data_IF_227202210281
#
_entry.id   IF_227202210281
#
_cell.length_a   1.000
_cell.length_b   1.000
_cell.length_c   1.000
_cell.angle_alpha   90.00
_cell.angle_beta   90.00
_cell.angle_gamma   90.00
#
_symmetry.space_group_name_H-M   'P 1'
#
loop_
_entity.id
_entity.type
_entity.pdbx_description
1 polymer ?
#
# COMPACT_ATOMS: atom_id res chain seq x y z
N UNK A 1 -11.94 -10.85 -8.75
CA UNK A 1 -10.97 -9.68 -7.74
C UNK A 1 -10.01 -8.94 -8.16
N UNK A 2 -9.24 -8.42 -7.71
CA UNK A 2 -8.22 -6.52 -8.03
C UNK A 2 -7.07 -7.71 -8.94
N UNK A 3 -6.49 -8.97 -8.77
CA UNK A 3 -4.91 -9.38 -9.49
C UNK A 3 -6.31 -10.58 -10.48
N UNK A 4 -7.34 -10.71 -10.80
CA UNK A 4 -8.02 -11.07 -11.71
C UNK A 4 -7.92 -10.44 -13.14
N UNK A 5 -8.09 -8.78 -12.59
CA UNK A 5 -8.28 -8.14 -13.62
C UNK A 5 -6.51 -7.77 -14.49
N UNK A 6 -5.62 -8.04 -13.33
CA UNK A 6 -4.32 -8.29 -14.37
C UNK A 6 -3.67 -9.20 -14.67
N UNK A 7 -4.79 -10.63 -15.00
CA UNK A 7 -4.35 -12.25 -14.77
C UNK A 7 -2.89 -12.70 -14.03
N UNK A 8 -2.73 -11.83 -13.33
CA UNK A 8 -1.83 -12.42 -12.03
C UNK A 8 -2.73 -13.36 -10.81
N UNK A 9 -2.18 -13.88 -9.83
CA UNK A 9 -2.00 -13.97 -8.70
C UNK A 9 -1.46 -14.04 -7.18
N UNK A 10 -1.63 -14.14 -5.92
CA UNK A 10 -0.77 -13.42 -5.27
C UNK A 10 0.65 -14.21 -5.13
N UNK A 11 1.39 -15.36 -5.63
CA UNK A 11 2.27 -15.71 -5.91
C UNK A 11 2.83 -14.67 -7.02
N UNK A 12 2.74 -14.47 -7.53
CA UNK A 12 2.86 -13.64 -9.00
C UNK A 12 2.47 -12.38 -9.62
N UNK A 13 2.13 -11.57 -8.49
CA UNK A 13 1.30 -10.28 -8.94
C UNK A 13 2.38 -9.40 -9.24
N UNK A 14 3.71 -9.35 -9.20
CA UNK A 14 4.61 -8.85 -10.12
C UNK A 14 5.26 -8.78 -11.39
N UNK A 15 4.65 -10.22 -11.95
CA UNK A 15 4.18 -9.72 -13.72
C UNK A 15 3.44 -9.32 -14.07
N UNK A 16 2.51 -8.31 -13.43
CA UNK A 16 1.69 -7.74 -13.85
C UNK A 16 2.32 -6.08 -14.24
N UNK A 17 4.20 -6.20 -13.60
CA UNK A 17 4.66 -4.91 -13.91
C UNK A 17 5.07 -4.73 -15.34
N UNK A 18 5.11 -5.79 -15.95
CA UNK A 18 5.31 -5.68 -17.33
C UNK A 18 4.17 -4.72 -18.70
N UNK A 19 3.10 -4.92 -17.88
CA UNK A 19 1.74 -3.97 -18.56
C UNK A 19 1.12 -3.00 -17.78
N UNK A 20 1.55 -3.23 -16.62
CA UNK A 20 1.29 -2.03 -15.63
C UNK A 20 2.37 -1.49 -14.80
N UNK A 21 3.39 -0.85 -14.81
CA UNK A 21 4.65 -0.38 -14.49
C UNK A 21 4.39 -0.08 -13.09
N UNK A 22 3.70 0.88 -13.01
CA UNK A 22 3.36 2.23 -11.73
C UNK A 22 2.78 0.78 -10.43
N UNK A 23 2.23 -0.25 -10.92
CA UNK A 23 1.89 -1.26 -9.88
C UNK A 23 3.09 -1.53 -8.73
N UNK A 24 3.89 -1.44 -8.84
CA UNK A 24 5.20 -1.29 -8.26
C UNK A 24 4.97 -0.95 -6.79
N UNK A 25 4.26 0.25 -6.43
CA UNK A 25 3.83 1.29 -5.23
C UNK A 25 2.59 -0.11 -4.48
N UNK A 26 2.22 -1.35 -4.94
CA UNK A 26 1.24 -2.00 -4.31
C UNK A 26 1.69 -2.29 -3.63
N UNK A 27 0.80 -2.71 -2.36
CA UNK A 27 0.66 -3.41 -1.17
C UNK A 27 -0.13 -5.09 -0.93
N UNK A 28 0.34 -6.18 -0.08
CA UNK A 28 -0.69 -6.83 -0.06
C UNK A 28 -2.11 -6.54 0.45
N UNK A 29 -2.72 -7.46 0.05
CA UNK A 29 -4.21 -7.41 0.90
C UNK A 29 -3.71 -7.61 2.45
N UNK A 30 -3.04 -8.22 3.11
CA UNK A 30 -2.69 -8.10 4.48
C UNK A 30 -2.12 -7.17 5.20
N UNK A 31 -1.34 -6.10 4.37
CA UNK A 31 -0.98 -4.83 4.97
C UNK A 31 -2.12 -3.81 5.31
N UNK A 32 -3.06 -4.01 4.96
CA UNK A 32 -4.23 -3.26 4.71
C UNK A 32 -5.32 -4.21 5.93
N UNK A 33 -4.86 -5.67 6.00
CA UNK A 33 -6.03 -6.14 6.95
C UNK A 33 -5.15 -5.46 8.01
N UNK A 34 -3.44 -5.16 8.13
CA UNK A 34 -3.35 -5.55 9.59
C UNK A 34 -3.61 -3.60 10.17
N UNK A 35 -3.54 -3.06 9.34
CA UNK A 35 -4.15 -1.67 9.30
C UNK A 35 -5.52 -1.33 10.10
N UNK A 36 -6.95 -2.34 9.77
CA UNK A 36 -7.43 -2.64 9.88
C UNK A 36 -7.20 -3.42 11.43
N UNK A 37 -6.83 -4.63 11.65
CA UNK A 37 -6.70 -4.62 13.20
C UNK A 37 -5.79 -3.49 13.89
N UNK A 38 -5.19 -3.22 13.78
CA UNK A 38 -4.21 -1.96 14.62
C UNK A 38 -5.53 -0.96 14.79
N UNK A 39 -5.98 -0.34 13.98
CA UNK A 39 -7.45 0.63 14.51
C UNK A 39 -8.26 -0.13 15.50
N UNK A 40 -8.77 -1.55 15.26
CA UNK A 40 -9.54 -2.22 16.05
C UNK A 40 -9.04 -2.67 17.29
N UNK A 41 -7.92 -2.96 17.49
CA UNK A 41 -6.66 -2.51 18.78
C UNK A 41 -6.60 -1.31 19.94
N UNK A 42 -7.12 -0.10 18.93
CA UNK A 42 -6.47 1.76 19.58
C UNK A 42 -7.77 1.78 20.67
N UNK A 43 -6.96 2.17 21.40
CA UNK A 43 -8.02 2.74 22.54
C UNK A 43 -8.19 4.16 22.77
N UNK A 44 -8.08 4.70 21.57
CA UNK A 44 -8.57 5.87 21.03
C UNK A 44 -8.88 6.38 19.84
N UNK A 45 -9.69 5.19 19.57
CA UNK A 45 -9.72 4.78 17.97
C UNK A 45 -11.22 5.92 17.39
N UNK A 46 -11.56 6.66 18.73
CA UNK A 46 -12.92 7.70 18.85
C UNK A 46 -12.39 8.72 17.93
N UNK A 47 -10.87 9.08 18.10
CA UNK A 47 -10.22 10.08 17.52
C UNK A 47 -9.92 10.01 15.87
N UNK A 48 -10.24 9.13 15.49
CA UNK A 48 -10.48 8.64 14.16
C UNK A 48 -11.78 8.94 13.43
N UNK A 49 -12.79 9.07 14.19
CA UNK A 49 -14.04 9.24 13.53
C UNK A 49 -14.14 10.20 12.30
N UNK A 50 -14.83 9.44 11.20
CA UNK A 50 -15.07 10.50 10.20
C UNK A 50 -13.76 10.80 9.31
N UNK A 51 -12.54 10.41 9.49
CA UNK A 51 -11.59 10.44 8.82
C UNK A 51 -11.59 9.30 8.01
N UNK A 52 -10.82 9.69 6.82
CA UNK A 52 -10.04 8.48 5.70
C UNK A 52 -8.80 8.95 5.90
N UNK A 53 -8.64 6.95 6.23
CA UNK A 53 -6.82 6.76 6.88
C UNK A 53 -6.11 5.97 5.32
N UNK A 54 -5.08 6.11 5.22
CA UNK A 54 -4.11 5.44 4.32
C UNK A 54 -3.41 3.70 5.90
N UNK A 55 -3.23 2.90 4.82
CA UNK A 55 -2.44 2.04 5.33
C UNK A 55 -1.00 2.09 5.55
N UNK A 56 -0.56 2.58 4.51
CA UNK A 56 0.82 3.49 4.60
C UNK A 56 1.12 4.38 5.83
N UNK A 57 0.13 5.31 5.89
CA UNK A 57 0.34 6.17 7.13
C UNK A 57 -0.21 5.41 8.39
N UNK A 58 -1.05 4.40 8.66
CA UNK A 58 -1.44 3.69 9.79
C UNK A 58 -0.31 2.98 10.24
N UNK A 59 0.47 2.36 9.06
CA UNK A 59 1.76 1.26 9.55
C UNK A 59 2.95 2.30 9.69
N UNK A 60 3.58 3.05 9.96
CA UNK A 60 3.82 4.52 10.45
C UNK A 60 3.57 4.59 11.99
N UNK A 61 2.61 4.99 12.02
CA UNK A 61 2.08 5.47 13.42
C UNK A 61 1.84 4.00 14.55
N UNK A 62 1.00 2.90 13.93
CA UNK A 62 1.63 1.72 14.88
C UNK A 62 2.34 0.74 14.37
N UNK A 63 3.26 0.89 13.76
CA UNK A 63 4.70 0.36 13.74
C UNK A 63 4.15 -1.14 12.55
N UNK A 64 3.15 -1.55 12.09
CA UNK A 64 3.36 -2.61 11.50
C UNK A 64 4.37 -2.50 9.90
N UNK A 65 4.12 -3.68 9.07
CA UNK A 65 5.08 -3.97 7.73
C UNK A 65 4.30 -5.02 7.23
N UNK A 66 4.29 -4.47 5.92
CA UNK A 66 4.05 -5.56 4.92
C UNK A 66 4.42 -7.11 5.15
N UNK A 67 4.07 -8.27 4.00
CA UNK A 67 4.52 -9.42 3.77
C UNK A 67 5.84 -9.27 4.04
N UNK A 68 6.30 -8.49 2.94
CA UNK A 68 7.92 -8.27 2.31
C UNK A 68 8.82 -7.65 2.65
N UNK A 69 8.26 -7.05 4.25
CA UNK A 69 8.89 -6.09 5.60
C UNK A 69 8.83 -4.71 4.62
N UNK A 70 8.16 -4.58 3.74
CA UNK A 70 8.03 -2.70 3.23
C UNK A 70 6.75 -2.15 3.95
N UNK A 71 7.14 -0.94 3.87
CA UNK A 71 5.65 0.17 4.29
C UNK A 71 5.79 1.01 2.87
N UNK A 72 4.67 0.09 2.07
CA UNK A 72 4.47 1.50 0.94
C UNK A 72 3.94 2.69 1.30
N UNK A 73 4.26 4.03 0.64
CA UNK A 73 3.66 5.32 0.63
C UNK A 73 3.36 5.89 -0.82
N UNK A 74 1.68 4.64 -1.02
CA UNK A 74 1.50 5.46 -2.76
C UNK A 74 0.92 6.63 -3.09
N UNK A 75 0.41 7.61 -1.83
CA UNK A 75 0.08 8.45 -1.59
C UNK A 75 1.69 9.54 -2.48
N UNK A 76 2.57 9.55 -1.79
CA UNK A 76 3.53 10.05 -2.03
C UNK A 76 4.02 9.92 -3.22
N UNK A 77 4.42 8.47 -3.37
CA UNK A 77 4.35 7.82 -5.24
C UNK A 77 4.05 8.50 -5.86
N UNK A 78 2.81 8.35 -5.98
CA UNK A 78 1.56 9.46 -6.71
C UNK A 78 2.06 10.64 -7.32
N UNK A 79 2.09 11.37 -6.48
CA UNK A 79 2.78 12.57 -6.47
C UNK A 79 4.00 12.93 -6.70
N UNK A 80 5.12 12.02 -6.30
CA UNK A 80 6.72 12.64 -6.82
C UNK A 80 6.79 11.42 -8.36
N UNK A 81 6.56 10.64 -8.52
CA UNK A 81 7.05 10.21 -9.25
C UNK A 81 5.70 9.65 -10.66
N UNK A 82 4.08 9.48 -10.63
CA UNK A 82 3.36 8.42 -11.33
C UNK A 82 2.99 10.06 -12.50
N UNK A 83 2.82 11.14 -11.51
CA UNK A 83 2.03 12.80 -12.07
C UNK A 83 2.96 13.84 -12.24
N UNK A 84 4.48 13.40 -11.89
CA UNK A 84 5.25 14.09 -12.35
C UNK A 84 6.10 13.16 -13.65
N UNK A 85 5.30 12.12 -13.95
CA UNK A 85 5.62 11.70 -15.51
C UNK A 85 7.17 11.08 -15.35
N UNK A 86 7.80 10.16 -13.82
CA UNK A 86 8.84 10.06 -14.23
C UNK A 86 8.54 7.94 -14.22
N UNK A 87 9.70 7.32 -14.90
CA UNK A 87 9.27 5.87 -14.78
C UNK A 87 9.45 5.80 -13.29
N UNK A 88 8.30 4.69 -13.70
CA UNK A 88 7.88 3.44 -12.28
C UNK A 88 8.93 2.87 -11.57
N UNK A 89 9.78 3.96 -10.16
CA UNK A 89 10.91 3.20 -9.44
C UNK A 89 9.91 3.92 -8.13
N UNK A 90 9.94 2.79 -7.18
CA UNK A 90 9.46 2.74 -6.15
C UNK A 90 10.13 2.87 -4.96
N UNK A 91 11.59 3.10 -5.35
CA UNK A 91 12.79 3.00 -4.69
C UNK A 91 12.81 4.48 -3.94
N UNK A 92 13.04 4.17 -2.04
CA UNK A 92 12.26 4.79 -1.41
C UNK A 92 11.09 5.34 -1.21
N UNK A 93 9.64 4.74 -1.71
CA UNK A 93 8.56 4.52 -1.33
C UNK A 93 7.78 3.36 -0.63
N UNK A 94 9.15 2.56 -0.74
CA UNK A 94 8.84 1.24 0.15
C UNK A 94 9.77 0.88 1.41
#
# INVERSE_FOLDING_TARGET
>A
MMLDNFGVTEDNWRDALADVPHFCISESPAYVGRAVAALAGDSDIARRNGQSLSSGQLAQEYGFTDLDGSRPDCWRYLVEVDDAGKPADATGYR
#
